data_IF_116352363763
#
_entry.id   IF_116352363763
#
_cell.length_a   1.000
_cell.length_b   1.000
_cell.length_c   1.000
_cell.angle_alpha   90.00
_cell.angle_beta   90.00
_cell.angle_gamma   90.00
#
_symmetry.space_group_name_H-M   'P 1'
#
loop_
_entity.id
_entity.type
_entity.pdbx_description
1 polymer ?
#
# COMPACT_ATOMS: atom_id res chain seq x y z
N UNK A 1 37.73 9.35 -47.52
CA UNK A 1 36.92 8.53 -46.28
C UNK A 1 37.11 9.17 -45.08
N UNK A 2 36.57 10.35 -44.62
CA UNK A 2 37.21 11.38 -43.20
C UNK A 2 36.87 10.47 -41.33
N UNK A 3 38.31 11.16 -40.72
CA UNK A 3 37.90 10.48 -39.49
C UNK A 3 36.83 10.62 -38.76
N UNK A 4 36.03 11.88 -39.38
CA UNK A 4 34.64 12.22 -38.30
C UNK A 4 33.79 10.92 -39.12
N UNK A 5 33.73 10.22 -39.97
CA UNK A 5 32.33 9.42 -40.87
C UNK A 5 32.96 7.48 -39.95
N UNK A 6 34.12 7.62 -39.36
CA UNK A 6 34.51 6.27 -38.34
C UNK A 6 34.37 6.35 -36.78
N UNK A 7 34.25 7.82 -36.41
CA UNK A 7 33.74 8.32 -35.14
C UNK A 7 32.47 7.98 -35.10
N UNK A 8 31.05 8.52 -36.13
CA UNK A 8 29.74 8.26 -36.06
C UNK A 8 30.06 6.70 -35.62
N UNK A 9 30.30 6.20 -36.99
CA UNK A 9 29.99 4.63 -36.87
C UNK A 9 30.52 3.82 -35.94
N UNK A 10 31.65 4.12 -34.80
CA UNK A 10 31.93 3.61 -33.61
C UNK A 10 31.00 4.03 -32.72
N UNK A 11 30.55 4.83 -32.42
CA UNK A 11 29.74 5.61 -31.48
C UNK A 11 28.04 4.92 -31.49
N UNK A 12 27.62 5.19 -33.26
CA UNK A 12 26.33 4.20 -33.27
C UNK A 12 26.50 2.92 -32.74
N UNK A 13 28.13 2.00 -33.14
CA UNK A 13 27.94 0.95 -32.82
C UNK A 13 27.92 0.56 -31.43
N UNK A 14 28.53 1.30 -30.59
CA UNK A 14 28.35 0.91 -29.15
C UNK A 14 27.53 1.67 -28.54
N UNK A 15 26.47 2.51 -28.71
CA UNK A 15 24.95 3.00 -28.86
C UNK A 15 23.52 1.70 -29.16
N UNK A 16 24.25 1.09 -30.27
CA UNK A 16 23.37 -0.62 -30.22
C UNK A 16 23.67 -1.52 -29.46
N UNK A 17 25.26 -1.99 -29.41
CA UNK A 17 25.61 -2.88 -28.07
C UNK A 17 24.79 -2.45 -26.27
N UNK A 18 25.62 -1.22 -26.40
CA UNK A 18 24.84 -0.68 -25.00
C UNK A 18 23.04 -1.03 -24.82
N UNK A 19 22.44 -0.63 -26.25
CA UNK A 19 21.15 -0.88 -25.53
C UNK A 19 20.61 -2.49 -25.86
N UNK A 20 21.27 -3.54 -26.83
CA UNK A 20 21.23 -4.51 -26.96
C UNK A 20 21.91 -5.50 -25.11
N UNK A 21 22.65 -4.50 -24.56
CA UNK A 21 22.91 -5.16 -23.09
C UNK A 21 21.67 -4.86 -22.25
N UNK A 22 20.90 -3.40 -22.47
CA UNK A 22 20.04 -2.77 -21.21
C UNK A 22 18.89 -3.99 -21.17
N UNK A 23 18.39 -4.23 -22.69
CA UNK A 23 17.32 -5.39 -23.06
C UNK A 23 17.28 -6.53 -22.92
N UNK A 24 19.08 -6.89 -22.56
CA UNK A 24 18.63 -8.42 -22.25
C UNK A 24 19.05 -8.62 -20.54
N UNK A 25 19.33 -7.20 -20.05
CA UNK A 25 19.32 -7.20 -18.43
C UNK A 25 17.48 -6.91 -17.73
N UNK A 26 16.49 -6.13 -18.98
CA UNK A 26 15.49 -6.21 -18.69
C UNK A 26 14.69 -7.14 -18.85
N UNK A 27 15.14 -7.90 -19.60
CA UNK A 27 14.65 -9.65 -19.63
C UNK A 27 15.02 -10.29 -18.83
N UNK A 28 16.22 -10.33 -18.27
CA UNK A 28 16.33 -11.61 -17.09
C UNK A 28 15.78 -10.85 -15.90
N UNK A 29 15.78 -9.82 -16.08
CA UNK A 29 14.69 -9.18 -14.58
C UNK A 29 13.07 -9.58 -14.83
N UNK A 30 13.22 -9.53 -15.57
CA UNK A 30 11.72 -9.76 -16.27
C UNK A 30 11.36 -10.93 -15.90
N UNK A 31 11.99 -11.73 -16.28
CA UNK A 31 11.51 -13.21 -16.23
C UNK A 31 11.46 -13.62 -14.58
N UNK A 32 12.88 -13.19 -13.66
CA UNK A 32 12.98 -13.61 -12.13
C UNK A 32 11.92 -13.01 -11.49
N UNK A 33 11.23 -11.22 -12.28
CA UNK A 33 10.15 -11.48 -11.90
C UNK A 33 8.69 -12.78 -11.94
N UNK A 34 8.88 -12.88 -12.83
CA UNK A 34 7.84 -14.34 -13.49
C UNK A 34 8.02 -15.40 -12.23
N UNK A 35 9.38 -15.76 -12.32
CA UNK A 35 9.24 -16.66 -11.41
C UNK A 35 8.75 -16.33 -9.86
N UNK A 36 9.61 -15.04 -8.89
CA UNK A 36 8.48 -14.74 -8.17
C UNK A 36 7.27 -14.83 -8.10
N UNK A 37 6.49 -14.35 -8.95
CA UNK A 37 5.09 -14.56 -9.02
C UNK A 37 4.59 -16.10 -9.20
N UNK A 38 5.13 -16.54 -9.81
CA UNK A 38 5.01 -18.41 -9.87
C UNK A 38 5.32 -19.18 -8.50
N UNK A 39 6.11 -18.90 -8.24
CA UNK A 39 6.87 -19.96 -7.36
C UNK A 39 7.44 -19.39 -5.71
N UNK A 40 6.88 -17.91 -5.25
CA UNK A 40 7.04 -17.44 -4.11
C UNK A 40 8.36 -17.61 -3.28
N UNK A 41 9.31 -17.80 -4.31
CA UNK A 41 11.03 -18.18 -3.34
C UNK A 41 11.44 -17.04 -3.79
N UNK A 42 11.58 -16.29 -2.30
CA UNK A 42 12.48 -15.71 -1.70
C UNK A 42 13.90 -15.55 -2.28
N UNK A 43 14.56 -17.08 -2.87
CA UNK A 43 16.12 -17.06 -4.12
C UNK A 43 16.02 -16.29 -4.84
N UNK A 44 14.79 -15.79 -5.24
CA UNK A 44 14.89 -14.67 -6.76
C UNK A 44 14.86 -13.59 -6.26
N UNK A 45 14.71 -12.92 -4.85
CA UNK A 45 15.05 -11.44 -4.80
C UNK A 45 16.32 -10.86 -5.01
N UNK A 46 17.34 -11.46 -4.55
CA UNK A 46 18.50 -11.04 -4.74
C UNK A 46 19.31 -10.33 -6.28
N UNK A 47 18.88 -11.18 -7.33
CA UNK A 47 19.24 -11.21 -8.67
C UNK A 47 18.32 -10.09 -9.46
N UNK A 48 16.92 -9.87 -8.55
CA UNK A 48 16.44 -8.50 -8.96
C UNK A 48 16.80 -7.20 -8.49
N UNK A 49 17.23 -7.19 -6.91
CA UNK A 49 18.02 -6.51 -6.69
C UNK A 49 19.12 -5.52 -7.06
N UNK A 50 19.98 -6.45 -7.27
CA UNK A 50 21.36 -6.75 -8.13
C UNK A 50 21.09 -5.71 -9.44
N UNK A 51 20.02 -6.27 -9.97
CA UNK A 51 19.27 -5.64 -11.44
C UNK A 51 18.82 -4.47 -11.12
N UNK A 52 18.36 -3.65 -10.26
CA UNK A 52 17.79 -2.45 -10.35
C UNK A 52 18.39 -1.28 -9.28
N UNK A 53 19.45 -1.79 -8.19
CA UNK A 53 19.82 -1.15 -7.05
C UNK A 53 21.53 -0.69 -8.01
N UNK A 54 21.35 0.36 -8.77
CA UNK A 54 22.23 0.55 -10.14
C UNK A 54 23.24 1.47 -9.55
N UNK A 55 23.16 2.21 -8.17
CA UNK A 55 23.90 2.82 -7.19
C UNK A 55 25.01 2.26 -6.00
N UNK A 56 24.21 0.92 -5.89
CA UNK A 56 24.95 -0.46 -4.89
C UNK A 56 24.52 -0.13 -3.54
N UNK A 57 23.58 0.53 -3.33
CA UNK A 57 23.00 1.04 -2.31
C UNK A 57 22.71 -0.57 -1.12
N UNK A 58 22.24 -1.55 -1.73
CA UNK A 58 21.50 -2.48 -1.48
C UNK A 58 20.54 -2.55 -0.53
N UNK A 59 19.53 -1.16 -1.01
CA UNK A 59 18.56 -1.02 -0.99
C UNK A 59 17.96 -0.64 -2.09
N UNK A 60 16.22 -0.48 -2.36
CA UNK A 60 15.63 0.45 -3.14
C UNK A 60 15.08 1.85 -3.31
N UNK A 61 15.63 2.68 -3.90
CA UNK A 61 14.91 3.85 -3.51
C UNK A 61 13.64 3.87 -4.36
N UNK A 62 12.56 5.24 -4.02
CA UNK A 62 11.13 5.23 -4.81
C UNK A 62 11.45 4.83 -6.09
N UNK A 63 12.59 5.30 -7.46
CA UNK A 63 12.77 5.62 -8.72
C UNK A 63 12.75 3.96 -8.95
N UNK A 64 14.04 3.27 -8.23
CA UNK A 64 13.81 2.21 -8.86
C UNK A 64 12.97 1.10 -8.65
N UNK A 65 12.73 0.90 -6.99
CA UNK A 65 10.95 0.15 -6.69
C UNK A 65 9.69 0.21 -8.07
N UNK A 66 10.01 1.79 -7.91
CA UNK A 66 8.86 2.11 -9.50
C UNK A 66 9.23 1.31 -10.58
N UNK A 67 10.53 0.76 -11.11
CA UNK A 67 10.77 -0.05 -12.31
C UNK A 67 10.40 -1.46 -11.75
N UNK A 68 10.69 -1.93 -10.64
CA UNK A 68 10.15 -3.17 -9.99
C UNK A 68 8.54 -3.41 -10.15
N UNK A 69 8.11 -2.69 -9.65
CA UNK A 69 6.51 -2.25 -9.42
C UNK A 69 6.03 -2.65 -10.81
N UNK A 70 6.17 -1.53 -11.86
CA UNK A 70 5.91 -1.49 -13.27
C UNK A 70 5.97 -2.67 -14.02
N UNK A 71 7.05 -3.11 -14.29
CA UNK A 71 7.59 -4.83 -14.62
C UNK A 71 6.70 -5.60 -13.93
N UNK A 72 5.93 -5.63 -12.06
CA UNK A 72 5.36 -6.93 -11.96
C UNK A 72 4.08 -6.18 -12.54
N UNK A 73 3.59 -4.99 -13.15
CA UNK A 73 2.08 -4.79 -13.60
C UNK A 73 2.12 -4.75 -15.18
N UNK A 74 3.09 -5.46 -15.38
CA UNK A 74 3.22 -6.15 -17.29
C UNK A 74 3.08 -4.69 -17.94
N UNK A 75 3.50 -3.76 -17.16
CA UNK A 75 4.24 -2.30 -17.98
C UNK A 75 3.18 -1.20 -17.53
N UNK A 76 1.94 -1.53 -16.50
CA UNK A 76 1.44 -0.28 -15.70
C UNK A 76 2.34 0.57 -15.06
N UNK A 77 2.20 1.78 -15.37
CA UNK A 77 3.23 2.58 -14.28
C UNK A 77 2.57 2.53 -12.75
N UNK A 78 2.74 2.86 -11.85
CA UNK A 78 2.74 3.32 -10.55
C UNK A 78 2.23 4.77 -10.36
N UNK A 79 1.48 5.50 -9.87
CA UNK A 79 1.92 6.61 -9.64
C UNK A 79 3.03 6.98 -8.39
N UNK A 80 3.39 8.23 -8.54
CA UNK A 80 4.97 8.23 -7.10
C UNK A 80 4.00 8.00 -5.63
N UNK A 81 2.46 8.57 -5.59
CA UNK A 81 2.04 8.24 -4.28
C UNK A 81 2.09 7.31 -3.84
N UNK A 82 1.50 5.92 -4.96
CA UNK A 82 1.42 4.29 -4.70
C UNK A 82 2.73 3.97 -4.24
N UNK A 83 4.01 4.32 -5.40
CA UNK A 83 4.96 3.48 -4.74
C UNK A 83 5.23 4.18 -3.23
N UNK A 84 5.39 5.35 -2.84
CA UNK A 84 5.56 5.94 -1.48
C UNK A 84 4.34 5.24 -0.38
N UNK A 85 3.55 5.04 -0.91
CA UNK A 85 2.65 4.25 0.17
C UNK A 85 3.26 2.96 0.49
N UNK A 86 3.88 2.08 -0.49
CA UNK A 86 4.22 0.49 -0.41
C UNK A 86 5.51 1.01 0.04
N UNK A 87 6.21 1.68 0.24
CA UNK A 87 7.54 2.22 1.02
C UNK A 87 7.10 2.21 2.12
N UNK A 88 5.85 3.04 2.52
CA UNK A 88 5.65 3.53 4.16
C UNK A 88 5.12 2.05 4.44
N UNK A 89 4.72 0.66 4.05
CA UNK A 89 4.34 -0.09 4.76
C UNK A 89 4.98 -1.44 4.33
N UNK A 90 5.96 -1.20 3.74
CA UNK A 90 7.21 -1.77 3.41
C UNK A 90 8.60 -2.10 4.36
N UNK A 91 9.04 -0.53 4.38
CA UNK A 91 9.78 -0.02 4.95
C UNK A 91 9.95 -0.37 6.64
N UNK A 92 10.25 -1.62 7.24
CA UNK A 92 10.78 -1.81 8.68
C UNK A 92 12.08 -1.39 9.03
N UNK A 93 12.88 -1.21 8.21
CA UNK A 93 13.98 -0.75 8.61
C UNK A 93 14.47 0.82 8.94
N UNK A 94 12.93 1.49 8.60
CA UNK A 94 13.24 3.23 8.73
C UNK A 94 13.90 3.66 7.50
N UNK A 95 14.40 3.01 6.10
CA UNK A 95 15.61 3.75 6.18
C UNK A 95 15.33 5.04 5.00
N UNK A 96 13.77 5.01 4.63
CA UNK A 96 13.19 5.62 3.52
C UNK A 96 12.99 4.73 2.20
N UNK A 97 14.07 3.74 2.09
CA UNK A 97 13.92 2.89 0.93
C UNK A 97 13.55 1.31 1.75
N UNK A 98 13.34 0.31 0.08
CA UNK A 98 13.28 -0.92 0.50
C UNK A 98 14.34 -2.13 0.37
N UNK A 99 14.87 -2.78 1.41
CA UNK A 99 15.81 -3.67 1.41
C UNK A 99 15.51 -4.93 0.89
N UNK A 100 16.42 -6.13 0.51
CA UNK A 100 15.62 -7.63 0.41
C UNK A 100 14.64 -8.13 1.27
N UNK A 101 14.80 -8.34 2.17
CA UNK A 101 13.81 -8.53 3.03
C UNK A 101 12.20 -7.96 3.32
N UNK A 102 12.16 -6.72 2.92
CA UNK A 102 11.16 -5.67 2.75
C UNK A 102 10.67 -5.82 1.55
N UNK A 103 11.42 -6.43 0.41
CA UNK A 103 10.97 -6.53 -0.94
C UNK A 103 9.95 -7.28 -1.19
N UNK A 104 9.26 -8.29 -0.68
CA UNK A 104 8.24 -9.64 -0.66
C UNK A 104 7.11 -8.63 0.12
N UNK A 105 6.98 -7.74 0.98
CA UNK A 105 6.13 -6.97 1.49
C UNK A 105 5.84 -6.25 0.48
N UNK A 106 6.82 -5.55 -0.23
CA UNK A 106 6.83 -4.21 -1.06
C UNK A 106 5.90 -4.79 -2.17
N UNK A 107 6.06 -5.90 -2.90
CA UNK A 107 5.33 -6.96 -3.72
C UNK A 107 4.09 -7.17 -3.34
N UNK A 108 3.39 -7.70 -2.17
CA UNK A 108 2.46 -8.09 -1.47
C UNK A 108 1.41 -6.77 -1.56
N UNK A 109 1.96 -6.07 -1.25
CA UNK A 109 1.06 -4.51 -0.82
C UNK A 109 1.21 -3.85 -2.54
N UNK A 110 1.72 -3.94 -3.11
CA UNK A 110 1.19 -3.64 -4.65
C UNK A 110 0.14 -4.52 -5.28
N UNK A 111 0.30 -5.86 -5.16
CA UNK A 111 -1.04 -7.21 -5.73
C UNK A 111 -2.47 -6.52 -5.01
N UNK A 112 -2.03 -6.78 -3.92
CA UNK A 112 -3.30 -5.87 -2.64
C UNK A 112 -4.05 -4.48 -3.82
N UNK A 113 -2.90 -3.24 -3.80
CA UNK A 113 -3.21 -2.36 -4.23
C UNK A 113 -4.12 -2.43 -6.02
N UNK A 114 -3.46 -3.36 -6.06
CA UNK A 114 -3.95 -3.83 -8.15
C UNK A 114 -5.55 -4.24 -8.07
N UNK A 115 -5.40 -5.33 -6.95
CA UNK A 115 -6.78 -5.96 -7.13
C UNK A 115 -8.16 -5.34 -6.46
N UNK A 116 -7.47 -4.28 -5.00
CA UNK A 116 -8.68 -2.99 -5.00
C UNK A 116 -9.21 -2.08 -5.56
N UNK A 117 -8.18 -2.04 -7.18
CA UNK A 117 -8.88 -0.65 -7.90
C UNK A 117 -9.71 -1.10 -8.01
N UNK A 118 -10.70 -2.20 -8.09
CA UNK A 118 -12.48 -1.84 -8.39
C UNK A 118 -13.00 -1.08 -7.71
N UNK A 119 -12.59 -1.95 -6.56
CA UNK A 119 -13.05 -1.02 -4.76
C UNK A 119 -12.90 0.25 -5.00
N UNK A 120 -11.03 0.45 -5.26
CA UNK A 120 -11.02 1.95 -4.65
C UNK A 120 -11.94 2.87 -5.95
N UNK A 121 -11.81 2.70 -6.70
CA UNK A 121 -12.64 3.09 -8.12
C UNK A 121 -14.28 3.45 -7.21
N UNK A 122 -15.01 2.54 -7.21
CA UNK A 122 -16.12 2.89 -6.97
C UNK A 122 -16.65 3.29 -5.65
N UNK A 123 -15.61 3.22 -4.83
CA UNK A 123 -15.61 4.18 -3.39
C UNK A 123 -15.60 5.36 -3.47
N UNK A 124 -14.39 5.70 -4.51
CA UNK A 124 -14.18 6.99 -4.50
C UNK A 124 -15.04 8.01 -5.81
N UNK A 125 -16.20 7.06 -6.94
CA UNK A 125 -16.88 7.47 -7.50
C UNK A 125 -17.96 7.83 -6.75
N UNK A 126 -18.39 7.63 -5.54
CA UNK A 126 -19.49 7.43 -4.30
C UNK A 126 -19.51 8.65 -3.60
N UNK A 127 -18.23 8.75 -3.14
CA UNK A 127 -18.30 9.94 -2.24
C UNK A 127 -16.98 10.74 -2.03
N UNK A 128 -16.27 10.67 -3.20
CA UNK A 128 -15.42 12.05 -3.49
C UNK A 128 -16.12 12.88 -4.57
N UNK A 129 -17.14 13.75 -4.05
CA UNK A 129 -17.80 14.28 -4.52
C UNK A 129 -17.53 15.59 -5.10
N UNK A 130 -16.68 15.89 -4.60
CA UNK A 130 -16.09 17.63 -5.30
C UNK A 130 -14.77 16.78 -6.37
N UNK A 131 -14.44 15.55 -6.49
CA UNK A 131 -13.72 14.96 -7.60
C UNK A 131 -12.14 15.67 -7.33
N UNK A 132 -11.68 15.58 -5.60
CA UNK A 132 -10.60 16.09 -4.94
C UNK A 132 -9.45 15.30 -5.47
N UNK A 133 -9.65 13.74 -5.69
CA UNK A 133 -8.85 12.59 -5.37
C UNK A 133 -8.52 12.23 -4.44
N UNK A 134 -9.55 12.79 -2.86
CA UNK A 134 -9.14 12.30 -1.75
C UNK A 134 -10.80 12.22 -1.30
N UNK A 135 -10.64 11.53 0.22
CA UNK A 135 -11.97 12.08 0.59
C UNK A 135 -11.55 12.88 2.15
N UNK A 136 -12.35 13.73 2.04
CA UNK A 136 -12.23 14.81 3.36
C UNK A 136 -12.93 14.32 4.31
N UNK A 137 -12.90 14.48 5.72
CA UNK A 137 -13.45 14.24 6.84
C UNK A 137 -14.90 14.16 6.45
N UNK A 138 -15.89 14.49 5.89
CA UNK A 138 -17.37 14.94 6.03
C UNK A 138 -17.64 13.68 4.78
N UNK A 139 -16.85 13.54 3.82
CA UNK A 139 -17.12 12.25 3.11
C UNK A 139 -16.50 11.36 3.29
N UNK A 140 -15.31 11.02 4.47
CA UNK A 140 -15.30 9.73 5.23
C UNK A 140 -16.85 9.26 6.44
N UNK A 141 -17.14 10.41 6.84
CA UNK A 141 -18.34 10.12 7.69
C UNK A 141 -19.14 9.61 6.94
N UNK A 142 -19.86 10.12 5.95
CA UNK A 142 -20.61 9.49 4.99
C UNK A 142 -20.27 8.12 4.85
N UNK A 143 -19.27 7.86 4.33
CA UNK A 143 -18.47 6.14 4.23
C UNK A 143 -19.06 5.37 5.45
N UNK A 144 -18.44 5.95 6.70
CA UNK A 144 -18.86 5.51 7.31
C UNK A 144 -19.92 5.20 8.08
N UNK A 145 -20.95 6.29 7.51
CA UNK A 145 -22.53 5.97 7.93
C UNK A 145 -23.15 4.82 7.24
N UNK A 146 -22.79 4.91 5.66
CA UNK A 146 -23.23 3.55 4.86
C UNK A 146 -22.68 2.47 4.96
N UNK A 147 -21.31 1.87 5.93
CA UNK A 147 -20.35 1.20 6.43
C UNK A 147 -21.77 0.54 7.54
N UNK A 148 -21.97 1.32 8.16
CA UNK A 148 -22.79 1.25 9.40
C UNK A 148 -24.24 1.36 9.22
N UNK A 149 -24.77 0.22 8.45
CA UNK A 149 -26.75 0.88 7.72
C UNK A 149 -27.13 1.28 8.46
N UNK A 150 -26.80 2.92 8.21
CA UNK A 150 -27.16 4.16 8.17
C UNK A 150 -26.74 4.65 9.37
N UNK A 151 -26.21 4.70 10.36
CA UNK A 151 -25.76 5.06 11.41
C UNK A 151 -24.56 5.85 11.48
N UNK A 152 -24.76 7.31 11.95
CA UNK A 152 -23.33 7.82 11.84
C UNK A 152 -22.39 7.93 13.06
N UNK A 153 -21.30 7.67 12.57
CA UNK A 153 -20.69 7.43 13.96
C UNK A 153 -20.06 9.44 14.48
N UNK A 154 -19.78 9.48 15.40
CA UNK A 154 -19.45 10.30 16.45
C UNK A 154 -18.44 11.02 15.65
N UNK A 155 -18.08 12.00 15.33
CA UNK A 155 -16.48 12.97 14.87
C UNK A 155 -15.57 12.72 15.49
N UNK A 156 -15.37 12.14 16.54
CA UNK A 156 -14.17 11.67 17.57
C UNK A 156 -13.88 10.76 16.61
N UNK A 157 -14.43 9.81 16.38
CA UNK A 157 -14.72 8.04 15.57
C UNK A 157 -14.10 8.52 14.26
N UNK A 158 -14.66 9.18 13.57
CA UNK A 158 -14.35 10.09 12.19
C UNK A 158 -12.88 10.21 12.74
N UNK A 159 -12.05 11.45 13.19
CA UNK A 159 -11.23 12.00 13.53
C UNK A 159 -9.75 10.75 14.01
N UNK A 160 -10.64 9.35 14.89
CA UNK A 160 -9.43 8.66 14.99
C UNK A 160 -9.10 7.29 13.60
N UNK A 161 -10.35 7.22 13.05
CA UNK A 161 -10.24 6.80 11.55
C UNK A 161 -9.31 7.10 10.82
N UNK A 162 -9.59 8.86 10.53
CA UNK A 162 -8.59 9.35 9.44
C UNK A 162 -7.23 9.10 10.16
N UNK A 163 -6.73 9.43 11.82
CA UNK A 163 -5.61 9.65 11.91
C UNK A 163 -4.90 8.00 11.92
N UNK A 164 -5.42 7.18 11.52
CA UNK A 164 -4.70 5.26 11.76
C UNK A 164 -4.80 5.46 10.38
N UNK A 165 -5.14 6.15 9.33
CA UNK A 165 -5.15 5.65 7.86
C UNK A 165 -4.38 6.34 6.74
N UNK A 166 -4.37 8.04 7.25
CA UNK A 166 -3.68 8.45 6.77
C UNK A 166 -2.03 8.70 7.19
N UNK A 167 -1.76 7.78 5.97
CA UNK A 167 0.00 7.39 5.67
C UNK A 167 0.65 8.81 5.28
N UNK A 168 -0.27 9.47 4.67
CA UNK A 168 0.37 10.70 3.43
C UNK A 168 0.38 12.00 4.69
N UNK A 169 -0.38 11.97 5.57
CA UNK A 169 -0.36 12.90 6.72
C UNK A 169 -1.40 14.33 6.02
N UNK A 170 -2.31 13.89 4.76
CA UNK A 170 -2.62 14.86 4.35
C UNK A 170 -4.14 15.57 4.82
N UNK A 171 -4.16 14.51 6.03
CA UNK A 171 -5.03 15.07 6.73
C UNK A 171 -6.56 14.51 6.14
N UNK A 172 -6.66 14.14 4.94
CA UNK A 172 -7.99 13.33 4.11
C UNK A 172 -7.33 12.07 3.88
N UNK A 173 -8.03 10.99 3.52
CA UNK A 173 -8.05 9.39 2.93
C UNK A 173 -7.88 9.65 1.38
N UNK A 174 -6.54 9.85 0.71
CA UNK A 174 -6.38 9.61 -0.66
C UNK A 174 -6.64 8.13 -1.29
N UNK A 175 -6.82 7.78 -2.62
CA UNK A 175 -6.69 6.60 -2.82
C UNK A 175 -6.21 5.25 -2.98
N UNK A 176 -4.93 5.59 -2.14
CA UNK A 176 -4.20 4.18 -1.76
C UNK A 176 -4.62 3.79 -0.15
N UNK A 177 -4.94 4.71 0.47
CA UNK A 177 -5.31 4.66 1.58
C UNK A 177 -7.14 4.21 1.79
N UNK A 178 -7.94 4.40 1.15
CA UNK A 178 -9.37 4.11 1.01
C UNK A 178 -9.62 2.35 1.32
N UNK A 179 -8.71 1.11 1.25
CA UNK A 179 -8.91 -0.28 1.46
C UNK A 179 -8.08 -0.12 3.30
N UNK A 180 -7.24 0.47 3.21
CA UNK A 180 -7.08 0.29 4.67
C UNK A 180 -7.98 1.34 5.64
N UNK A 181 -8.77 2.85 5.34
CA UNK A 181 -9.56 3.04 6.22
C UNK A 181 -10.58 2.17 6.01
N UNK A 182 -11.11 1.31 5.55
CA UNK A 182 -12.51 0.00 5.65
C UNK A 182 -12.11 -1.14 6.64
N UNK A 183 -10.66 -0.87 6.40
CA UNK A 183 -10.55 -2.15 7.25
C UNK A 183 -10.00 -1.60 8.54
N UNK A 184 -9.64 -0.35 9.16
CA UNK A 184 -9.43 -0.05 10.14
C UNK A 184 -10.76 0.31 11.02
N UNK A 185 -11.91 0.88 9.84
CA UNK A 185 -13.38 0.68 10.71
C UNK A 185 -14.13 -0.50 11.06
N UNK A 186 -13.27 -1.46 10.15
CA UNK A 186 -14.33 -2.85 11.07
C UNK A 186 -13.57 -3.55 11.90
N UNK A 187 -12.10 -3.23 11.99
CA UNK A 187 -11.32 -3.69 13.03
C UNK A 187 -11.65 -2.59 14.72
N UNK A 188 -12.02 -1.28 14.39
CA UNK A 188 -12.60 -0.41 15.35
C UNK A 188 -14.09 -0.86 15.56
N UNK A 189 -14.81 -0.94 14.95
CA UNK A 189 -16.01 -1.65 15.44
C UNK A 189 -16.39 -3.16 16.36
N UNK A 190 -15.78 -3.67 15.68
CA UNK A 190 -15.69 -5.00 15.90
C UNK A 190 -15.15 -5.12 18.15
N UNK A 191 -14.10 -4.39 18.05
CA UNK A 191 -13.40 -3.90 19.40
C UNK A 191 -14.55 -3.32 20.10
N UNK A 192 -15.05 -1.46 19.22
CA UNK A 192 -16.59 -1.25 20.13
C UNK A 192 -17.78 -1.53 20.43
N UNK A 193 -18.10 -2.94 19.75
CA UNK A 193 -18.84 -4.05 20.01
C UNK A 193 -18.62 -4.57 21.34
N UNK A 194 -17.45 -5.12 21.39
CA UNK A 194 -16.81 -6.04 22.62
C UNK A 194 -17.03 -5.23 23.79
N UNK A 195 -16.85 -3.51 23.71
CA UNK A 195 -16.39 -2.97 25.13
C UNK A 195 -17.88 -2.61 25.39
N UNK A 196 -18.58 -2.65 24.21
CA UNK A 196 -19.91 -2.19 25.35
C UNK A 196 -20.59 -3.22 25.73
N UNK A 197 -20.45 -4.41 24.95
CA UNK A 197 -21.09 -5.91 25.68
C UNK A 197 -20.32 -6.00 27.29
N UNK A 198 -18.84 -5.61 27.29
CA UNK A 198 -18.30 -5.72 28.71
C UNK A 198 -18.79 -4.62 29.45
N UNK A 199 -19.12 -3.46 29.29
CA UNK A 199 -19.66 -2.88 29.99
C UNK A 199 -21.45 -2.98 30.44
N UNK A 200 -21.62 -3.42 29.31
CA UNK A 200 -23.58 -3.76 29.95
C UNK A 200 -23.41 -4.68 30.80
N UNK A 201 -22.35 -6.11 30.81
CA UNK A 201 -22.16 -7.08 31.56
C UNK A 201 -21.97 -6.63 32.37
N UNK A 202 -21.04 -5.84 33.09
CA UNK A 202 -20.35 -5.14 34.17
C UNK A 202 -21.70 -4.23 34.87
N UNK A 203 -22.35 -3.42 34.12
CA UNK A 203 -23.75 -2.54 34.65
C UNK A 203 -24.58 -3.91 35.52
N UNK A 204 -25.12 -4.74 34.78
CA UNK A 204 -25.84 -5.80 34.80
C UNK A 204 -25.49 -6.65 36.63
N UNK A 205 -24.14 -7.25 36.30
CA UNK A 205 -23.48 -7.62 37.41
C UNK A 205 -23.54 -6.64 39.22
N UNK A 206 -23.22 -5.43 38.95
CA UNK A 206 -23.62 -4.30 39.53
C UNK A 206 -25.12 -3.87 40.25
N UNK A 207 -26.45 -4.81 39.20
CA UNK A 207 -27.83 -4.31 39.30
C UNK A 207 -28.14 -5.62 39.90
N UNK A 208 -27.69 -6.51 39.93
CA UNK A 208 -27.88 -8.00 40.82
C UNK A 208 -27.92 -7.48 42.07
N UNK A 209 -29.12 -7.83 43.07
CA UNK A 209 -29.25 -7.36 44.45
C UNK A 209 -28.19 -8.67 45.39
N UNK A 210 -27.41 -8.25 46.03
CA UNK A 210 -26.57 -9.11 46.82
C UNK A 210 -27.78 -9.51 47.58
N UNK A 211 -27.67 -11.01 47.41
CA UNK A 211 -28.82 -11.54 48.21
C UNK A 211 -28.76 -11.44 49.60
N UNK A 212 -30.10 -10.76 50.52
CA UNK A 212 -30.35 -10.62 51.46
C UNK A 212 -30.17 -12.04 52.34
N UNK A 213 -29.55 -12.23 53.16
CA UNK A 213 -29.16 -13.10 53.81
C UNK A 213 -30.63 -13.33 54.80
N UNK A 214 -31.39 -14.11 54.68
CA UNK A 214 -32.79 -14.69 55.03
C UNK A 214 -32.05 -15.35 56.62
N UNK A 215 -31.54 -14.90 57.36
CA UNK A 215 -31.35 -15.76 58.63
C UNK A 215 -32.62 -16.49 59.64
N UNK A 216 -32.57 -17.44 59.67
CA UNK A 216 -33.33 -18.50 60.25
C UNK A 216 -32.99 -18.88 61.75
#
# INVERSE_FOLDING_TARGET
MGFADAMMRNTSKHAHAAQRGKRRAALEAKMHIYEVKIQGSSSTWKPLMDSFDTDGTGTLDANQLKQILKLWNEGIDPSDEQVAFIISIADKSGQGSVNIDELGCAAGTWMALKDDQPFINETMAKYDTDKSGSLNKDQVKLMMTDLNDGIAPDDETVDLLISVADHSKTGEINRTEVRKAVQEWYGMAALMNDRKLKEKEAAERKAQPQGCCVAS
#
